data_IF_642681976598
#
_entry.id   IF_642681976598
#
_cell.length_a   1.000
_cell.length_b   1.000
_cell.length_c   1.000
_cell.angle_alpha   90.00
_cell.angle_beta   90.00
_cell.angle_gamma   90.00
#
_symmetry.space_group_name_H-M   'P 1'
#
loop_
_entity.id
_entity.type
_entity.pdbx_description
1 polymer ?
#
# COMPACT_ATOMS: atom_id res chain seq x y z
N UNK A 1 -51.22 9.04 -54.15
CA UNK A 1 -50.82 9.74 -53.14
C UNK A 1 -50.21 8.22 -52.42
N UNK A 2 -48.66 8.88 -52.15
CA UNK A 2 -48.05 7.57 -51.82
C UNK A 2 -47.55 7.63 -50.65
N UNK A 3 -47.84 7.64 -49.35
CA UNK A 3 -47.49 7.91 -47.91
C UNK A 3 -46.18 6.91 -47.74
N UNK A 4 -45.07 8.16 -47.84
CA UNK A 4 -43.71 7.54 -46.95
C UNK A 4 -43.48 7.83 -46.01
N UNK A 5 -43.52 6.69 -44.93
CA UNK A 5 -43.45 6.50 -43.69
C UNK A 5 -41.96 6.59 -43.14
N UNK A 6 -41.38 8.04 -42.52
CA UNK A 6 -40.10 7.81 -42.34
C UNK A 6 -40.27 7.27 -40.33
N UNK A 7 -39.44 5.88 -40.57
CA UNK A 7 -39.34 5.69 -39.35
C UNK A 7 -37.60 6.38 -39.02
N UNK A 8 -37.72 6.73 -37.85
CA UNK A 8 -36.25 7.34 -37.06
C UNK A 8 -35.56 6.52 -36.44
N UNK A 9 -34.16 5.84 -36.89
CA UNK A 9 -33.79 4.70 -35.81
C UNK A 9 -33.11 5.51 -35.11
N UNK A 10 -33.61 5.86 -33.71
CA UNK A 10 -32.58 6.00 -32.59
C UNK A 10 -31.44 5.06 -32.16
N UNK A 11 -30.51 5.39 -32.96
CA UNK A 11 -29.20 4.46 -32.24
C UNK A 11 -28.82 5.21 -30.84
N UNK A 12 -29.54 4.68 -29.91
CA UNK A 12 -28.72 4.31 -28.43
C UNK A 12 -27.29 4.52 -28.44
N UNK A 13 -26.73 5.35 -28.16
CA UNK A 13 -25.27 4.98 -28.06
C UNK A 13 -25.07 5.60 -27.03
N UNK A 14 -24.71 3.96 -26.26
CA UNK A 14 -24.11 3.81 -24.89
C UNK A 14 -22.83 4.26 -24.45
N UNK A 15 -22.71 5.19 -23.94
CA UNK A 15 -21.40 5.78 -23.44
C UNK A 15 -21.57 4.26 -22.19
N UNK A 16 -20.60 3.34 -22.56
CA UNK A 16 -19.80 2.97 -21.48
C UNK A 16 -18.60 3.74 -21.08
N UNK A 17 -18.43 4.44 -19.87
CA UNK A 17 -17.73 5.10 -19.59
C UNK A 17 -16.82 3.48 -19.11
N UNK A 18 -16.18 3.14 -19.96
CA UNK A 18 -14.73 2.30 -19.23
C UNK A 18 -13.92 2.41 -18.26
N UNK A 19 -14.48 2.76 -16.84
CA UNK A 19 -13.16 2.99 -16.18
C UNK A 19 -12.62 1.11 -15.55
N UNK A 20 -11.67 0.98 -15.31
CA UNK A 20 -11.24 -0.03 -15.14
C UNK A 20 -11.63 -0.43 -13.74
N UNK A 21 -12.44 -1.13 -13.51
CA UNK A 21 -12.42 -1.79 -12.59
C UNK A 21 -10.88 -3.49 -12.30
N UNK A 22 -10.97 -3.82 -11.01
CA UNK A 22 -9.90 -4.82 -10.81
C UNK A 22 -10.08 -5.83 -11.84
N UNK A 23 -9.06 -6.23 -12.42
CA UNK A 23 -9.22 -6.44 -14.06
C UNK A 23 -9.85 -8.34 -13.77
N UNK A 24 -10.58 -9.04 -14.63
CA UNK A 24 -10.85 -10.62 -14.34
C UNK A 24 -9.95 -11.18 -14.21
N UNK A 25 -8.54 -10.59 -14.73
CA UNK A 25 -6.99 -11.63 -14.76
C UNK A 25 -6.36 -11.43 -13.79
N UNK A 26 -6.59 -10.82 -12.63
CA UNK A 26 -6.11 -10.62 -11.11
C UNK A 26 -6.75 -11.75 -10.29
N UNK A 27 -5.38 -12.57 -10.04
CA UNK A 27 -5.49 -14.03 -8.98
C UNK A 27 -5.35 -13.76 -8.15
N UNK A 28 -5.17 -12.43 -7.64
CA UNK A 28 -4.39 -12.14 -5.93
C UNK A 28 -6.19 -12.13 -5.17
N UNK A 29 -5.66 -11.86 -3.57
CA UNK A 29 -7.22 -11.85 -2.49
C UNK A 29 -6.76 -10.78 -1.87
N UNK A 30 -7.76 -10.19 -1.47
CA UNK A 30 -7.50 -9.07 0.09
C UNK A 30 -6.51 -9.52 0.77
N UNK A 31 -5.86 -9.51 1.71
CA UNK A 31 -5.10 -10.15 2.89
C UNK A 31 -6.13 -10.22 3.90
N UNK A 32 -6.20 -11.60 4.14
CA UNK A 32 -7.31 -11.98 4.99
C UNK A 32 -6.56 -13.30 5.72
N UNK A 33 -6.55 -13.13 7.63
CA UNK A 33 -6.13 -14.33 8.13
C UNK A 33 -6.93 -14.80 9.33
N UNK A 34 -6.45 -14.57 10.67
CA UNK A 34 -7.03 -15.30 11.70
C UNK A 34 -7.39 -13.45 12.63
N UNK A 35 -6.67 -12.62 12.59
CA UNK A 35 -6.72 -11.78 13.30
C UNK A 35 -7.15 -10.44 12.37
N UNK A 36 -6.72 -10.31 10.98
CA UNK A 36 -6.96 -9.51 9.80
C UNK A 36 -8.46 -10.46 9.08
N UNK A 37 -9.30 -10.26 9.51
CA UNK A 37 -10.55 -10.82 9.13
C UNK A 37 -11.58 -9.85 8.02
N UNK A 38 -11.14 -8.94 8.17
CA UNK A 38 -12.03 -8.20 6.78
C UNK A 38 -11.95 -7.90 5.62
N UNK A 39 -10.84 -8.41 4.98
CA UNK A 39 -10.35 -8.46 3.76
C UNK A 39 -9.53 -7.09 3.16
N UNK A 40 -10.16 -6.82 2.03
CA UNK A 40 -10.29 -5.56 1.27
C UNK A 40 -10.29 -4.07 2.38
N UNK A 41 -9.14 -3.45 2.43
CA UNK A 41 -9.13 -2.51 3.00
C UNK A 41 -9.78 -1.41 2.43
N UNK A 42 -10.48 -0.25 3.05
CA UNK A 42 -11.29 0.51 2.93
C UNK A 42 -11.01 2.17 2.95
N UNK A 43 -11.45 2.73 2.01
CA UNK A 43 -11.29 3.84 1.25
C UNK A 43 -12.24 4.91 1.17
N UNK A 44 -12.45 6.27 1.96
CA UNK A 44 -11.36 6.65 2.86
C UNK A 44 -10.96 5.54 4.26
N UNK A 45 -9.85 5.83 4.47
CA UNK A 45 -9.59 5.38 5.95
C UNK A 45 -7.47 4.71 5.74
N UNK A 46 -7.47 3.94 6.01
CA UNK A 46 -5.89 3.23 5.99
C UNK A 46 -5.72 1.84 5.60
N UNK A 47 -4.84 2.14 5.01
CA UNK A 47 -4.14 0.96 3.96
C UNK A 47 -2.73 0.68 4.95
N UNK A 48 -2.84 -0.45 5.80
CA UNK A 48 -2.00 -1.08 6.09
C UNK A 48 -0.68 -1.64 4.99
N UNK A 49 0.27 -0.78 4.79
CA UNK A 49 1.49 -1.74 3.45
C UNK A 49 1.85 -3.48 3.73
N UNK A 50 1.67 -3.29 5.17
CA UNK A 50 2.18 -5.33 5.61
C UNK A 50 1.01 -5.99 5.19
N UNK A 51 -0.81 -5.55 4.62
CA UNK A 51 -1.46 -6.29 4.40
C UNK A 51 -1.41 -6.08 3.03
N UNK A 52 -0.47 -6.12 2.03
CA UNK A 52 -0.84 -7.14 0.60
C UNK A 52 -1.26 -8.16 0.49
N UNK A 53 -2.20 -7.78 -1.04
CA UNK A 53 -3.05 -8.89 -1.24
C UNK A 53 -2.30 -10.26 -0.77
N UNK A 54 -2.98 -11.44 -1.07
CA UNK A 54 -2.71 -13.09 -1.01
C UNK A 54 -2.68 -13.42 -2.43
N UNK A 55 -1.07 -14.38 -2.71
CA UNK A 55 -1.57 -14.77 -4.29
C UNK A 55 0.56 -15.43 -4.40
N UNK A 56 1.08 -14.52 -3.45
CA UNK A 56 2.62 -14.87 -3.91
C UNK A 56 3.45 -14.23 -4.73
N UNK A 57 4.36 -14.57 -5.01
CA UNK A 57 5.16 -13.62 -6.59
C UNK A 57 4.74 -13.82 -7.21
N UNK A 58 4.74 -12.12 -7.98
CA UNK A 58 4.61 -12.73 -9.31
C UNK A 58 2.82 -12.42 -10.03
N UNK A 59 1.67 -12.21 -8.53
CA UNK A 59 0.53 -11.99 -8.36
C UNK A 59 0.49 -10.95 -7.40
N UNK A 60 0.61 -11.01 -5.72
CA UNK A 60 0.06 -10.29 -5.09
C UNK A 60 1.52 -9.50 -4.36
N UNK A 61 2.73 -9.50 -4.87
CA UNK A 61 3.92 -8.66 -4.79
C UNK A 61 5.09 -9.56 -5.91
N UNK A 62 5.80 -8.30 -6.32
CA UNK A 62 6.87 -8.68 -6.54
C UNK A 62 8.16 -8.34 -5.86
N UNK A 63 9.45 -9.70 -5.74
CA UNK A 63 10.68 -8.98 -4.70
C UNK A 63 11.70 -9.41 -5.18
N UNK A 64 12.45 -9.02 -5.31
CA UNK A 64 14.47 -9.17 -6.10
C UNK A 64 15.17 -10.05 -5.03
N UNK A 65 14.82 -10.40 -3.64
CA UNK A 65 14.71 -11.19 -2.79
C UNK A 65 13.71 -12.34 -2.51
N UNK A 66 14.47 -13.82 -2.48
CA UNK A 66 13.17 -14.67 -2.04
C UNK A 66 13.31 -14.57 -0.39
N UNK A 67 13.45 -14.24 0.13
CA UNK A 67 13.72 -13.76 1.51
C UNK A 67 13.08 -12.64 2.52
N UNK A 68 12.62 -12.38 3.59
CA UNK A 68 12.31 -10.94 4.10
C UNK A 68 13.45 -10.64 5.03
N UNK A 69 13.84 -9.85 4.54
CA UNK A 69 14.92 -9.41 5.41
C UNK A 69 14.65 -8.74 6.67
N UNK A 70 13.32 -8.10 6.69
CA UNK A 70 13.18 -7.49 7.91
C UNK A 70 12.94 -8.35 8.89
N UNK A 71 12.54 -9.67 8.86
CA UNK A 71 11.90 -10.40 9.94
C UNK A 71 13.41 -11.43 9.94
N UNK A 72 14.56 -11.56 8.96
CA UNK A 72 15.97 -12.19 9.65
C UNK A 72 15.84 -11.40 10.49
N UNK A 73 15.80 -9.90 10.86
CA UNK A 73 16.62 -9.20 11.98
C UNK A 73 15.92 -9.65 13.44
N UNK A 74 14.40 -9.82 13.06
CA UNK A 74 13.34 -10.20 14.02
C UNK A 74 14.17 -11.20 14.76
N UNK A 75 14.63 -12.53 14.30
CA UNK A 75 15.04 -13.77 14.46
C UNK A 75 16.92 -13.55 15.15
N UNK A 76 17.40 -12.68 15.02
CA UNK A 76 18.77 -12.91 15.19
C UNK A 76 19.28 -12.03 16.14
N UNK A 77 19.59 -12.18 17.31
CA UNK A 77 20.63 -10.97 17.93
C UNK A 77 21.93 -10.42 17.60
N UNK A 78 21.50 -9.30 16.84
CA UNK A 78 22.17 -8.35 16.34
C UNK A 78 22.68 -7.28 17.18
N UNK A 79 23.79 -6.87 17.06
CA UNK A 79 24.88 -5.39 17.37
C UNK A 79 23.61 -4.42 17.77
N UNK A 80 22.61 -4.27 16.40
CA UNK A 80 21.73 -3.33 16.61
C UNK A 80 20.88 -3.08 17.88
N UNK A 81 21.29 -4.14 18.91
CA UNK A 81 19.96 -4.15 20.42
C UNK A 81 18.49 -3.60 19.67
N UNK A 82 17.96 -4.43 18.81
CA UNK A 82 16.53 -3.55 18.41
C UNK A 82 16.02 -5.16 18.03
N UNK A 83 16.70 -5.75 18.98
CA UNK A 83 15.74 -7.27 18.37
C UNK A 83 14.86 -8.06 19.51
N UNK A 84 14.69 -8.97 18.67
CA UNK A 84 13.10 -9.74 19.06
C UNK A 84 12.86 -9.53 20.85
N UNK A 85 12.22 -8.80 21.65
CA UNK A 85 12.11 -8.39 22.52
C UNK A 85 10.77 -9.55 23.15
N UNK A 86 11.17 -9.71 24.44
CA UNK A 86 10.40 -10.96 24.74
C UNK A 86 8.95 -10.13 25.26
N UNK A 87 7.89 -11.03 24.76
CA UNK A 87 6.62 -10.75 24.81
C UNK A 87 5.92 -9.65 23.77
N UNK A 88 6.99 -9.84 22.43
CA UNK A 88 6.09 -9.45 21.11
C UNK A 88 5.33 -10.50 20.67
N UNK A 89 4.05 -10.50 20.26
CA UNK A 89 3.59 -11.74 19.73
C UNK A 89 4.55 -12.06 18.37
N UNK A 90 4.55 -13.73 17.86
CA UNK A 90 5.45 -13.81 17.22
C UNK A 90 4.58 -13.26 15.73
N UNK A 91 3.17 -13.56 15.98
CA UNK A 91 2.71 -12.66 14.65
C UNK A 91 2.94 -11.66 14.17
N UNK A 92 3.10 -10.75 15.26
CA UNK A 92 4.03 -9.14 14.09
C UNK A 92 5.79 -9.30 14.11
N UNK A 93 6.43 -10.22 15.07
CA UNK A 93 8.13 -10.60 14.70
C UNK A 93 8.19 -10.93 13.90
N UNK A 94 7.06 -12.15 13.18
CA UNK A 94 7.52 -12.60 12.10
C UNK A 94 5.73 -12.96 11.40
N UNK A 95 5.54 -12.01 11.09
CA UNK A 95 4.69 -11.32 9.84
C UNK A 95 5.07 -11.96 8.65
N UNK A 96 3.91 -12.43 7.48
CA UNK A 96 4.65 -13.41 6.39
C UNK A 96 6.33 -13.63 6.26
N UNK A 97 6.84 -13.94 7.04
CA UNK A 97 8.31 -14.15 7.02
C UNK A 97 8.45 -15.22 5.92
N UNK A 98 8.04 -15.90 5.34
CA UNK A 98 7.70 -16.63 4.16
C UNK A 98 7.63 -16.32 3.27
N UNK A 99 7.31 -14.87 2.92
CA UNK A 99 7.19 -14.37 1.55
C UNK A 99 8.25 -13.11 1.37
N UNK A 100 8.77 -12.95 -0.16
CA UNK A 100 9.82 -12.06 0.14
C UNK A 100 9.51 -10.72 0.01
N UNK A 101 8.42 -10.55 0.91
CA UNK A 101 8.59 -8.80 1.01
C UNK A 101 9.38 -8.08 2.32
N UNK A 102 10.14 -7.21 2.19
CA UNK A 102 10.91 -7.27 3.34
C UNK A 102 10.28 -6.43 4.71
N UNK A 103 8.99 -7.27 5.49
CA UNK A 103 8.40 -6.35 7.07
C UNK A 103 9.18 -6.81 8.22
N UNK A 104 9.18 -5.62 8.73
CA UNK A 104 9.66 -5.62 10.39
C UNK A 104 8.75 -4.65 10.73
N UNK A 105 8.88 -4.44 12.21
CA UNK A 105 8.10 -4.03 12.90
C UNK A 105 8.70 -3.06 13.87
N UNK A 106 8.11 -1.57 14.44
CA UNK A 106 9.09 -0.65 15.13
C UNK A 106 9.11 -0.99 16.37
N UNK A 107 10.43 -0.86 16.89
CA UNK A 107 11.09 -1.15 17.67
C UNK A 107 11.29 -0.16 19.43
N UNK A 108 10.39 -0.28 20.35
CA UNK A 108 10.78 0.36 21.30
C UNK A 108 12.32 1.56 21.49
N UNK A 109 13.32 1.16 21.32
CA UNK A 109 14.32 1.73 21.64
C UNK A 109 15.29 2.25 20.65
N UNK A 110 15.05 1.40 18.99
CA UNK A 110 15.39 2.22 17.86
C UNK A 110 14.63 3.21 17.16
N UNK A 111 13.33 3.23 17.67
CA UNK A 111 12.37 3.68 16.92
C UNK A 111 11.83 5.00 17.88
N UNK A 112 11.65 5.38 18.99
CA UNK A 112 11.51 5.68 20.56
C UNK A 112 12.73 7.11 21.27
N UNK A 113 13.75 6.22 20.94
CA UNK A 113 14.88 6.70 21.30
C UNK A 113 15.57 7.93 20.34
N UNK A 114 15.19 8.04 19.30
CA UNK A 114 15.50 8.63 18.19
C UNK A 114 14.92 10.06 18.23
N UNK A 115 15.23 10.94 17.70
CA UNK A 115 14.76 12.69 17.44
C UNK A 115 13.36 12.43 16.47
N UNK A 116 12.39 11.85 16.42
CA UNK A 116 11.91 11.00 16.07
C UNK A 116 10.45 12.70 15.70
N UNK A 117 10.38 13.07 14.51
CA UNK A 117 8.82 13.97 14.64
C UNK A 117 7.89 13.76 14.46
N UNK A 118 7.06 12.33 14.50
CA UNK A 118 5.79 11.61 14.69
C UNK A 118 6.99 10.44 15.60
N UNK A 119 6.02 9.92 16.33
CA UNK A 119 6.61 8.35 17.06
C UNK A 119 5.67 7.86 16.59
N UNK A 120 5.77 6.58 15.70
CA UNK A 120 5.07 5.37 15.29
C UNK A 120 4.25 4.64 16.33
N UNK A 121 3.67 3.85 15.95
CA UNK A 121 2.83 3.36 16.90
C UNK A 121 3.68 1.94 17.06
N UNK A 122 3.28 1.49 18.80
CA UNK A 122 4.07 0.46 19.08
C UNK A 122 3.83 -1.06 18.66
N UNK A 123 4.75 -1.35 18.33
CA UNK A 123 4.49 -2.91 16.79
C UNK A 123 4.04 -2.60 15.69
N UNK A 124 3.89 -0.73 15.27
CA UNK A 124 3.59 -0.82 13.64
C UNK A 124 4.64 -1.66 12.71
N UNK A 125 3.54 -2.39 12.21
CA UNK A 125 4.28 -3.27 10.63
C UNK A 125 4.39 -1.78 9.73
N UNK A 126 5.63 -2.37 9.09
CA UNK A 126 6.50 -1.48 8.18
C UNK A 126 6.77 -2.36 7.17
N UNK A 127 7.37 -2.09 5.68
CA UNK A 127 8.09 -2.32 4.47
C UNK A 127 9.14 -1.45 4.41
N UNK A 128 10.14 -2.17 4.25
CA UNK A 128 11.76 -1.62 4.26
C UNK A 128 12.83 -2.20 3.30
N UNK A 129 13.33 -2.39 3.11
CA UNK A 129 14.63 -2.80 2.34
C UNK A 129 14.43 -2.64 0.96
N UNK A 130 13.43 -2.16 0.43
CA UNK A 130 12.78 -1.83 -0.93
C UNK A 130 14.25 -1.63 -1.70
N UNK A 131 13.57 -2.40 -3.06
CA UNK A 131 15.00 -2.43 -3.99
C UNK A 131 13.64 -1.66 -5.36
N UNK A 132 14.71 -1.54 -6.53
CA UNK A 132 13.82 -0.91 -7.85
C UNK A 132 13.33 -2.18 -8.37
N UNK A 133 12.16 -1.79 -9.14
CA UNK A 133 11.89 -3.05 -9.26
C UNK A 133 10.40 -3.62 -8.69
N UNK A 134 10.26 -4.03 -7.64
CA UNK A 134 9.62 -3.94 -6.36
C UNK A 134 8.29 -3.85 -6.56
N UNK A 135 7.29 -4.33 -6.07
CA UNK A 135 5.91 -4.46 -6.36
C UNK A 135 5.72 -4.93 -5.25
N UNK A 136 4.39 -4.38 -4.46
CA UNK A 136 3.27 -5.04 -3.70
C UNK A 136 1.72 -4.56 -4.41
N UNK A 137 0.76 -5.91 -4.40
CA UNK A 137 -1.20 -5.12 -5.08
C UNK A 137 -1.65 -5.41 -3.26
N UNK A 138 -2.82 -3.98 -3.56
CA UNK A 138 -3.74 -4.28 -2.78
C UNK A 138 -4.98 -3.71 -3.20
N UNK A 139 -6.36 -4.84 -2.93
CA UNK A 139 -7.18 -5.32 -3.07
C UNK A 139 -7.74 -3.74 -2.25
N UNK A 140 -8.38 -2.97 -2.57
CA UNK A 140 -8.84 -1.48 -1.70
C UNK A 140 -10.55 -1.73 -1.97
N UNK A 141 -11.37 -1.50 -0.85
CA UNK A 141 -12.64 -1.30 -0.98
C UNK A 141 -13.22 0.64 -1.01
N UNK A 142 -13.26 1.32 -2.18
CA UNK A 142 -13.77 2.72 -2.34
C UNK A 142 -14.76 2.83 -2.09
N UNK A 143 -15.66 3.32 -0.46
CA UNK A 143 -16.69 3.36 -0.36
C UNK A 143 -17.08 4.91 -0.55
N UNK A 144 -16.74 6.05 -1.47
CA UNK A 144 -16.96 7.22 -1.58
C UNK A 144 -15.78 7.79 -2.91
N UNK A 145 -16.59 7.81 -4.44
CA UNK A 145 -16.06 8.17 -5.43
C UNK A 145 -14.73 9.60 -4.95
N UNK A 146 -14.03 10.00 -5.70
CA UNK A 146 -13.28 11.63 -4.91
C UNK A 146 -12.20 11.17 -5.25
N UNK A 147 -11.34 12.86 -4.97
CA UNK A 147 -9.99 12.97 -4.83
C UNK A 147 -9.74 12.99 -3.26
N UNK A 148 -8.47 12.22 -3.01
CA UNK A 148 -7.68 11.65 -2.07
C UNK A 148 -6.32 12.30 -1.69
N UNK A 149 -6.59 12.85 -0.26
CA UNK A 149 -4.74 13.24 0.30
C UNK A 149 -4.10 12.00 0.59
N UNK A 150 -3.39 11.55 0.27
CA UNK A 150 -1.85 10.77 0.92
C UNK A 150 -1.39 11.13 2.12
N UNK A 151 -1.47 10.63 3.08
CA UNK A 151 -0.62 10.37 4.39
C UNK A 151 0.17 9.36 4.92
N UNK A 152 1.38 9.33 5.07
CA UNK A 152 2.43 8.51 5.47
C UNK A 152 2.94 9.05 6.69
N UNK A 153 3.09 7.99 7.70
CA UNK A 153 4.95 8.09 8.50
C UNK A 153 6.13 7.15 7.44
N UNK A 154 6.88 7.79 7.52
CA UNK A 154 8.16 7.07 7.20
C UNK A 154 9.42 7.56 7.24
N UNK A 155 10.54 6.62 7.58
CA UNK A 155 12.11 6.76 8.01
C UNK A 155 12.32 6.99 6.64
N UNK A 156 14.03 7.65 6.80
CA UNK A 156 14.60 7.83 5.28
C UNK A 156 13.84 8.45 3.74
N UNK A 157 14.45 8.69 3.40
CA UNK A 157 14.13 8.78 2.18
C UNK A 157 15.27 8.94 0.71
N UNK A 158 15.25 7.80 0.02
CA UNK A 158 15.74 8.14 -1.22
C UNK A 158 14.82 7.14 -2.02
N UNK A 159 13.87 7.99 -2.62
CA UNK A 159 12.30 7.33 -2.90
C UNK A 159 11.78 7.92 -4.15
N UNK A 160 11.44 7.41 -5.47
CA UNK A 160 10.70 7.47 -6.15
C UNK A 160 9.59 6.69 -6.29
N UNK A 161 8.61 6.07 -5.02
CA UNK A 161 7.49 5.62 -5.62
C UNK A 161 6.54 5.79 -6.18
N UNK A 162 5.81 5.00 -6.74
CA UNK A 162 4.35 5.26 -7.22
C UNK A 162 3.53 4.46 -6.98
N UNK A 163 2.25 4.86 -6.86
CA UNK A 163 0.84 4.32 -6.78
C UNK A 163 0.24 4.63 -8.51
N UNK A 164 -0.06 3.17 -8.69
CA UNK A 164 -1.04 2.22 -9.88
C UNK A 164 -2.18 2.10 -9.47
N UNK A 165 -3.07 2.63 -10.07
CA UNK A 165 -4.88 2.35 -9.73
C UNK A 165 -5.18 1.70 -11.42
N UNK A 166 -5.54 -0.16 -11.19
CA UNK A 166 -6.37 -0.55 -11.75
C UNK A 166 -5.27 -0.72 -13.14
N UNK A 167 -4.43 -1.04 -12.84
CA UNK A 167 -3.36 -1.09 -13.89
C UNK A 167 -2.39 0.28 -14.56
N UNK A 168 -2.89 1.22 -14.30
CA UNK A 168 -2.53 2.57 -14.74
C UNK A 168 -1.71 3.21 -13.71
N UNK A 169 -0.53 4.11 -14.16
CA UNK A 169 0.08 5.07 -13.22
C UNK A 169 -0.76 5.69 -12.70
N UNK A 170 -1.27 6.29 -11.72
CA UNK A 170 -2.06 7.56 -10.70
C UNK A 170 -1.16 8.46 -10.02
N UNK A 171 0.02 8.20 -9.05
CA UNK A 171 0.75 9.20 -8.84
C UNK A 171 2.14 8.87 -8.71
N UNK A 172 2.99 9.88 -8.78
CA UNK A 172 4.10 9.55 -7.96
C UNK A 172 4.28 10.26 -6.68
N UNK A 173 4.85 9.25 -5.36
CA UNK A 173 4.82 9.76 -4.16
C UNK A 173 6.18 10.76 -4.51
N UNK A 174 5.68 11.57 -3.20
CA UNK A 174 7.01 12.25 -2.84
C UNK A 174 7.02 12.65 -1.44
N UNK A 175 8.11 12.17 -1.06
CA UNK A 175 8.89 11.98 0.53
C UNK A 175 9.42 13.66 0.64
N UNK A 176 8.57 14.49 0.90
CA UNK A 176 9.53 15.81 1.39
C UNK A 176 10.76 16.15 1.97
N UNK A 177 10.85 15.15 2.83
CA UNK A 177 12.01 15.18 3.35
C UNK A 177 13.06 14.18 3.73
N UNK A 178 14.25 14.13 3.97
CA UNK A 178 15.46 12.90 4.20
C UNK A 178 15.39 12.83 5.81
N UNK A 179 14.89 12.20 6.26
CA UNK A 179 14.86 11.66 7.98
C UNK A 179 17.04 11.49 8.63
N UNK A 180 17.28 11.37 7.55
CA UNK A 180 18.80 10.79 7.81
C UNK A 180 18.74 9.53 8.20
N UNK A 181 17.86 8.89 8.71
CA UNK A 181 18.42 7.37 9.38
C UNK A 181 16.51 6.58 9.02
N UNK A 182 16.80 5.39 9.16
CA UNK A 182 15.61 4.81 8.87
C UNK A 182 14.76 4.17 10.02
N UNK A 183 15.35 4.37 11.05
CA UNK A 183 14.30 4.68 12.21
C UNK A 183 14.27 6.52 12.97
N UNK A 184 14.12 7.51 11.97
CA UNK A 184 14.05 8.45 12.29
C UNK A 184 12.27 8.78 11.90
N UNK A 185 11.38 8.23 12.44
CA UNK A 185 10.16 8.68 11.85
C UNK A 185 9.47 10.00 11.54
N UNK A 186 8.96 10.44 10.49
CA UNK A 186 8.53 11.63 10.48
C UNK A 186 6.79 11.32 9.22
N UNK A 187 5.99 12.10 9.50
CA UNK A 187 4.71 12.37 8.80
C UNK A 187 4.39 13.27 7.35
N UNK A 188 4.26 12.88 6.14
CA UNK A 188 3.99 14.16 5.45
C UNK A 188 2.84 13.93 4.21
N UNK A 189 2.09 14.30 3.79
CA UNK A 189 1.17 14.27 2.50
C UNK A 189 2.37 14.05 1.56
N UNK A 190 2.42 12.96 0.79
CA UNK A 190 3.26 12.52 -0.45
C UNK A 190 2.81 12.44 -1.69
N UNK A 191 1.29 12.79 -1.72
CA UNK A 191 0.68 12.85 -3.21
C UNK A 191 -1.10 13.04 -2.92
N UNK A 192 -1.58 12.83 -3.69
CA UNK A 192 -3.09 13.17 -3.96
C UNK A 192 -3.50 11.99 -5.49
N UNK A 193 -4.52 11.26 -5.15
CA UNK A 193 -5.25 10.10 -5.65
C UNK A 193 -6.96 10.25 -5.99
N UNK A 194 -7.22 10.08 -7.23
CA UNK A 194 -8.63 10.39 -7.49
C UNK A 194 -9.07 8.74 -7.91
N UNK A 195 -9.94 8.16 -7.13
CA UNK A 195 -10.88 7.17 -7.36
C UNK A 195 -11.92 7.40 -7.73
N UNK A 196 -12.29 7.59 -9.07
CA UNK A 196 -13.82 7.78 -9.74
C UNK A 196 -15.14 7.10 -9.50
N UNK A 197 -15.17 6.07 -8.91
CA UNK A 197 -15.86 5.05 -8.68
C UNK A 197 -15.94 4.20 -7.38
N UNK A 198 -17.36 3.97 -6.64
CA UNK A 198 -16.89 3.34 -5.48
C UNK A 198 -16.73 2.17 -5.86
N UNK A 199 -16.23 0.55 -5.04
CA UNK A 199 -16.01 -0.33 -5.42
C UNK A 199 -14.67 -0.86 -4.89
N UNK A 200 -14.37 -2.51 -5.04
CA UNK A 200 -13.06 -2.75 -5.26
C UNK A 200 -12.61 -2.44 -6.66
N UNK A 201 -11.07 -1.59 -5.75
CA UNK A 201 -10.07 -1.31 -7.09
C UNK A 201 -8.73 -2.00 -6.61
N UNK A 202 -7.77 -2.16 -7.38
CA UNK A 202 -6.45 -2.51 -6.79
C UNK A 202 -5.09 -1.55 -7.22
N UNK A 203 -4.76 -1.17 -5.98
CA UNK A 203 -3.89 -0.50 -6.22
C UNK A 203 -2.66 -1.58 -6.28
N UNK A 204 -1.51 -1.16 -6.71
CA UNK A 204 -0.26 -0.94 -6.84
C UNK A 204 1.06 -0.26 -6.59
N UNK A 205 1.46 -0.32 -5.24
CA UNK A 205 2.38 -0.03 -4.38
C UNK A 205 4.10 -0.33 -5.52
N UNK A 206 4.55 0.65 -6.35
CA UNK A 206 5.97 0.09 -6.80
C UNK A 206 6.74 1.24 -6.18
N UNK A 207 7.98 0.69 -5.92
CA UNK A 207 8.67 0.91 -4.91
C UNK A 207 10.36 1.09 -6.14
N UNK A 208 11.38 2.15 -5.60
CA UNK A 208 12.43 2.46 -6.27
C UNK A 208 13.34 2.86 -4.75
N UNK A 209 13.83 2.08 -4.50
CA UNK A 209 14.95 2.37 -3.10
C UNK A 209 14.42 2.81 -1.90
N UNK A 210 14.85 2.39 -1.05
CA UNK A 210 15.11 3.49 0.95
C UNK A 210 13.95 3.97 1.12
N UNK A 211 13.32 3.41 1.62
CA UNK A 211 12.83 4.32 2.73
C UNK A 211 11.78 3.15 3.64
N UNK A 212 11.57 3.29 4.64
CA UNK A 212 10.74 2.32 5.27
C UNK A 212 9.72 3.38 5.31
N UNK A 213 8.12 2.59 4.97
CA UNK A 213 6.73 2.70 4.32
C UNK A 213 5.48 1.86 5.03
N UNK A 214 5.18 2.62 6.82
CA UNK A 214 4.20 1.42 6.98
C UNK A 214 2.51 1.39 6.35
N UNK A 215 2.26 2.90 6.55
CA UNK A 215 0.69 2.75 5.90
C UNK A 215 0.47 4.13 4.77
N UNK A 216 -0.49 3.87 4.53
CA UNK A 216 -1.33 4.83 3.57
C UNK A 216 -2.57 5.53 4.37
N UNK A 217 -2.70 6.62 5.01
CA UNK A 217 -4.15 7.45 5.41
C UNK A 217 -4.69 7.71 4.14
N UNK A 218 -5.61 7.47 3.43
CA UNK A 218 -6.53 8.62 2.57
C UNK A 218 -7.32 9.35 2.92
N UNK A 219 -7.38 10.37 3.02
CA UNK A 219 -8.24 11.59 3.33
C UNK A 219 -8.95 12.16 2.08
N UNK A 220 -10.17 11.68 2.20
CA UNK A 220 -10.84 12.89 1.40
C UNK A 220 -11.12 14.29 1.50
N UNK A 221 -10.40 14.71 -0.30
CA UNK A 221 -10.43 16.12 -0.19
C UNK A 221 -11.85 16.31 -0.47
N UNK A 222 -12.10 16.12 -1.87
CA UNK A 222 -13.23 16.01 -2.73
C UNK A 222 -14.11 14.98 -2.95
N UNK A 223 -15.50 14.81 -2.62
CA UNK A 223 -16.35 14.02 -3.19
C UNK A 223 -17.28 14.02 -4.24
N UNK A 224 -17.21 12.91 -5.42
CA UNK A 224 -18.00 13.02 -6.64
C UNK A 224 -18.97 12.91 -7.16
#
# INVERSE_FOLDING_TARGET
>A
MKNLNYMWLMILISFSNGYAQITADYKGKPFRDSLYTRGAQQIPGRVELAYYDLGGEGVAYHDVSPENEGSKLNREVHDYGSHWRPGIPAYIAFFRENEGVDISYTKDWADFNHPNKVDPAVNQLYIGWEEDGEWTNYTVNVLKPGRYRIITIYGYQDNKSELWLNGTKAVSLVLPENTGNWHYWTQATVGEIIFPKEGLNLLTLKYNKGSNLAFFDFLLVEAY
#
